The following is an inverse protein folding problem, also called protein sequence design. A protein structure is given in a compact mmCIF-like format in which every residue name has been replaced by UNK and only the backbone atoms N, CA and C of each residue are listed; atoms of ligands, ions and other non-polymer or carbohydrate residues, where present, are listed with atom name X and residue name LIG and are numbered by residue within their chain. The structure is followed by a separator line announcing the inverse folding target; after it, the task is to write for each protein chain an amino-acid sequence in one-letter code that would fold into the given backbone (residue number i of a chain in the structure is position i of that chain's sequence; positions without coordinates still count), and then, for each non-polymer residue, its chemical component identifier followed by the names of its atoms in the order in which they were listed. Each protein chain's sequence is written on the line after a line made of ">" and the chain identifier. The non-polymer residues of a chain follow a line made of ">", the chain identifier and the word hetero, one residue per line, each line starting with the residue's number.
data_IF_468451994758
#
_entry.id   IF_468451994758
#
_cell.length_a   1.000
_cell.length_b   1.000
_cell.length_c   1.000
_cell.angle_alpha   90.00
_cell.angle_beta   90.00
_cell.angle_gamma   90.00
#
_symmetry.space_group_name_H-M   'P 1'
#
loop_
_entity.id
_entity.type
_entity.pdbx_description
1 polymer ?
#
# COMPACT_ATOMS: atom_id res chain seq x y z
N UNK A 1 -77.84 12.36 24.28
CA UNK A 1 -77.82 12.45 22.67
C UNK A 1 -76.92 12.14 21.92
N UNK A 2 -75.20 11.57 22.48
CA UNK A 2 -74.17 11.90 22.07
C UNK A 2 -73.77 10.32 21.92
N UNK A 3 -74.59 9.01 22.64
CA UNK A 3 -74.08 7.61 22.32
C UNK A 3 -74.51 7.10 21.51
N UNK A 4 -75.43 7.13 20.51
CA UNK A 4 -75.92 6.24 19.16
C UNK A 4 -75.19 6.35 18.03
N UNK A 5 -74.23 7.05 17.77
CA UNK A 5 -73.58 7.63 16.49
C UNK A 5 -72.55 6.55 15.91
N UNK A 6 -72.16 5.56 17.11
CA UNK A 6 -70.58 4.99 17.04
C UNK A 6 -71.06 3.70 16.86
N UNK A 7 -72.02 3.01 16.97
CA UNK A 7 -73.14 1.98 16.14
C UNK A 7 -73.53 1.64 14.83
N UNK A 8 -73.17 2.61 13.92
CA UNK A 8 -73.22 2.13 12.31
C UNK A 8 -72.04 1.45 11.98
N UNK A 9 -72.35 0.12 11.43
CA UNK A 9 -71.16 -0.55 10.84
C UNK A 9 -70.20 0.34 9.99
N UNK A 10 -70.69 1.39 9.24
CA UNK A 10 -69.92 2.20 8.60
C UNK A 10 -68.99 3.35 8.35
N UNK A 11 -68.88 3.99 10.25
CA UNK A 11 -68.07 4.54 10.55
C UNK A 11 -66.61 3.96 10.92
N UNK A 12 -66.77 2.49 11.25
CA UNK A 12 -65.09 1.56 11.42
C UNK A 12 -64.27 2.09 10.04
N UNK A 13 -64.67 1.97 9.29
CA UNK A 13 -64.06 1.70 7.76
C UNK A 13 -63.30 3.60 7.51
N UNK A 14 -64.21 4.38 7.66
CA UNK A 14 -63.75 5.46 7.45
C UNK A 14 -62.90 5.93 8.30
N UNK A 15 -62.55 5.60 9.73
CA UNK A 15 -62.00 6.28 10.67
C UNK A 15 -60.55 5.63 10.60
N UNK A 16 -60.75 4.05 9.89
CA UNK A 16 -59.18 3.26 9.69
C UNK A 16 -58.61 4.07 8.57
N UNK A 17 -59.87 4.60 7.15
CA UNK A 17 -59.07 4.93 5.81
C UNK A 17 -57.96 6.40 6.37
N UNK A 18 -59.05 7.32 7.02
CA UNK A 18 -58.63 8.55 7.84
C UNK A 18 -57.29 8.38 8.53
N UNK A 19 -57.17 7.65 9.43
CA UNK A 19 -56.32 6.89 10.43
C UNK A 19 -54.79 7.14 9.30
N UNK A 20 -55.05 6.27 8.41
CA UNK A 20 -53.79 5.20 7.00
C UNK A 20 -53.59 5.87 6.52
N UNK A 21 -54.48 7.74 6.47
CA UNK A 21 -54.22 8.50 5.14
C UNK A 21 -53.45 9.49 6.17
N UNK A 22 -53.86 9.67 7.86
CA UNK A 22 -53.06 10.57 8.69
C UNK A 22 -51.84 9.93 8.48
N UNK A 23 -51.65 8.92 8.61
CA UNK A 23 -50.59 7.80 9.02
C UNK A 23 -49.36 8.33 7.71
N UNK A 24 -50.26 7.79 6.61
CA UNK A 24 -49.25 8.13 5.27
C UNK A 24 -48.81 9.85 4.79
N UNK A 25 -49.81 10.75 5.47
CA UNK A 25 -48.81 12.02 5.39
C UNK A 25 -48.36 12.63 6.83
N UNK A 26 -48.03 11.80 8.24
CA UNK A 26 -47.18 11.98 9.11
C UNK A 26 -46.29 11.25 9.28
N UNK A 27 -46.35 10.42 7.88
CA UNK A 27 -44.50 9.46 7.85
C UNK A 27 -44.38 9.27 6.40
N UNK A 28 -43.56 10.23 5.74
CA UNK A 28 -42.88 10.24 4.76
C UNK A 28 -42.34 9.32 4.02
N UNK A 29 -42.07 8.18 3.47
CA UNK A 29 -42.00 6.89 2.83
C UNK A 29 -40.13 7.80 3.11
N UNK A 30 -39.48 7.42 3.12
CA UNK A 30 -37.85 7.32 3.68
C UNK A 30 -37.63 7.10 1.93
N UNK A 31 -36.83 8.78 1.79
CA UNK A 31 -36.16 9.01 0.19
C UNK A 31 -35.34 7.20 -0.33
N UNK A 32 -35.71 7.08 -1.35
CA UNK A 32 -35.40 6.25 -1.88
C UNK A 32 -33.97 6.36 -2.38
N UNK A 33 -32.92 5.50 -2.54
CA UNK A 33 -31.75 5.24 -3.03
C UNK A 33 -31.96 5.60 -4.30
N UNK A 34 -31.02 6.18 -5.08
CA UNK A 34 -30.70 6.40 -6.21
C UNK A 34 -29.54 5.41 -6.89
N UNK A 35 -28.42 5.18 -6.08
CA UNK A 35 -27.62 4.42 -5.88
C UNK A 35 -26.73 3.78 -5.11
N UNK A 36 -25.65 3.40 -4.85
CA UNK A 36 -24.80 2.53 -3.58
C UNK A 36 -23.38 3.38 -4.18
N UNK A 37 -22.91 4.12 -2.71
CA UNK A 37 -21.63 4.43 -3.01
C UNK A 37 -20.73 3.66 -1.90
N UNK A 38 -19.13 4.18 -1.98
CA UNK A 38 -18.55 3.31 -0.86
C UNK A 38 -17.62 4.56 -0.91
N UNK A 39 -17.24 5.23 0.79
CA UNK A 39 -16.24 6.34 1.13
C UNK A 39 -14.55 6.13 0.64
N UNK A 40 -14.06 6.90 0.03
CA UNK A 40 -13.02 6.76 -0.60
C UNK A 40 -12.33 7.49 0.13
N UNK A 41 -12.29 8.30 1.02
CA UNK A 41 -11.79 9.35 2.03
C UNK A 41 -11.57 8.38 3.42
N UNK A 42 -10.28 8.70 4.14
CA UNK A 42 -9.87 8.14 5.83
C UNK A 42 -11.21 8.29 6.63
N UNK A 43 -11.85 9.30 6.69
CA UNK A 43 -12.66 9.72 7.68
C UNK A 43 -13.42 11.01 7.00
N UNK A 44 -15.16 10.94 6.43
CA UNK A 44 -15.77 12.15 5.78
C UNK A 44 -16.84 12.34 6.70
N UNK A 45 -17.35 13.43 7.09
CA UNK A 45 -18.08 14.38 8.11
C UNK A 45 -19.11 14.04 7.01
N UNK A 46 -20.03 13.69 7.73
CA UNK A 46 -21.39 13.81 6.87
C UNK A 46 -22.57 15.07 7.84
N UNK A 47 -22.70 16.22 6.85
CA UNK A 47 -23.13 17.63 7.66
C UNK A 47 -24.74 16.77 7.07
N UNK A 48 -26.04 17.63 8.21
CA UNK A 48 -27.10 18.28 7.82
C UNK A 48 -27.79 18.84 6.56
N UNK A 49 -27.16 19.50 6.59
CA UNK A 49 -27.28 20.97 5.48
C UNK A 49 -26.42 21.25 4.67
N UNK A 50 -26.32 21.76 3.21
CA UNK A 50 -25.24 22.54 2.49
C UNK A 50 -24.86 24.52 3.02
N UNK A 51 -25.61 24.42 4.03
CA UNK A 51 -25.36 25.62 4.28
C UNK A 51 -24.35 26.01 4.90
N UNK A 52 -23.91 27.57 5.12
CA UNK A 52 -22.81 27.83 5.80
C UNK A 52 -22.99 27.81 7.01
N UNK A 53 -24.06 27.75 7.90
CA UNK A 53 -23.78 27.40 9.67
C UNK A 53 -24.83 25.56 9.25
N UNK A 54 -23.88 24.88 10.01
CA UNK A 54 -24.15 23.59 9.48
C UNK A 54 -23.67 22.64 10.84
N UNK A 55 -24.49 21.55 11.06
CA UNK A 55 -23.60 20.72 12.50
C UNK A 55 -23.51 19.30 11.68
N UNK A 56 -22.19 18.48 12.19
CA UNK A 56 -22.17 17.08 11.89
C UNK A 56 -23.04 15.72 12.02
N UNK A 57 -23.93 15.13 11.95
CA UNK A 57 -24.41 14.44 11.79
C UNK A 57 -24.23 13.24 12.09
N UNK A 58 -22.93 13.04 11.88
CA UNK A 58 -22.29 11.75 11.66
C UNK A 58 -20.95 11.41 10.97
N UNK A 59 -20.05 10.72 10.76
CA UNK A 59 -19.13 9.92 10.46
C UNK A 59 -18.94 9.00 9.62
N UNK A 60 -18.19 9.12 8.31
CA UNK A 60 -18.04 7.38 7.91
C UNK A 60 -16.41 7.51 7.52
N UNK A 61 -16.35 6.09 7.13
CA UNK A 61 -15.19 5.71 6.98
C UNK A 61 -14.91 5.02 5.91
N UNK A 62 -13.08 4.91 5.40
CA UNK A 62 -12.76 4.33 4.08
C UNK A 62 -13.90 3.05 4.07
N UNK A 63 -14.21 2.73 3.07
CA UNK A 63 -14.94 1.61 2.50
C UNK A 63 -16.17 1.37 3.00
N UNK A 64 -16.76 2.45 3.64
CA UNK A 64 -18.16 2.10 4.41
C UNK A 64 -19.05 2.21 3.02
N UNK A 65 -19.84 1.37 2.98
CA UNK A 65 -21.38 1.39 1.93
C UNK A 65 -22.28 2.54 2.83
N UNK A 66 -22.50 3.28 1.34
CA UNK A 66 -23.58 4.28 1.85
C UNK A 66 -24.62 4.47 0.81
N UNK A 67 -25.97 4.63 0.84
CA UNK A 67 -27.06 4.86 -0.32
C UNK A 67 -27.34 6.10 -0.69
N UNK A 68 -26.79 6.25 -1.43
CA UNK A 68 -27.15 8.16 -2.53
C UNK A 68 -28.62 8.19 -2.54
N UNK A 69 -28.86 9.49 -2.06
CA UNK A 69 -30.00 9.86 -2.05
C UNK A 69 -30.06 10.81 -2.91
N UNK A 70 -29.60 11.75 -2.82
CA UNK A 70 -29.51 12.98 -3.76
C UNK A 70 -28.15 13.65 -4.20
N UNK A 71 -28.23 13.84 -5.35
CA UNK A 71 -27.17 14.55 -5.95
C UNK A 71 -27.15 16.33 -6.51
N UNK A 72 -26.65 17.28 -5.77
CA UNK A 72 -26.48 18.65 -5.87
C UNK A 72 -25.20 19.21 -5.98
N UNK A 73 -24.81 19.50 -7.17
CA UNK A 73 -23.60 19.65 -7.48
C UNK A 73 -22.83 18.90 -7.86
N UNK A 74 -21.19 19.36 -6.76
CA UNK A 74 -20.68 18.41 -5.98
C UNK A 74 -20.86 17.96 -4.91
N UNK A 75 -21.80 17.96 -4.38
CA UNK A 75 -22.33 17.00 -2.87
C UNK A 75 -23.20 16.44 -3.13
N UNK A 76 -22.86 15.50 -2.28
CA UNK A 76 -23.91 14.10 -2.21
C UNK A 76 -24.91 13.85 -1.02
N UNK A 77 -25.99 13.59 -1.00
CA UNK A 77 -26.55 13.47 0.31
C UNK A 77 -26.34 11.98 0.25
N UNK A 78 -26.26 11.30 1.16
CA UNK A 78 -26.17 9.57 1.53
C UNK A 78 -27.11 9.29 3.11
N UNK A 79 -26.86 7.74 2.83
CA UNK A 79 -27.65 7.01 3.97
C UNK A 79 -26.87 6.24 4.29
N UNK A 80 -26.03 6.28 5.50
CA UNK A 80 -25.39 4.93 6.09
C UNK A 80 -26.04 3.79 6.73
N UNK A 81 -25.11 2.49 6.51
CA UNK A 81 -25.64 1.66 7.16
C UNK A 81 -26.44 1.65 8.88
N UNK A 82 -26.30 2.87 9.23
CA UNK A 82 -26.75 3.03 10.70
C UNK A 82 -27.93 3.69 10.41
N UNK A 83 -28.49 3.91 9.07
CA UNK A 83 -29.72 5.02 9.11
C UNK A 83 -29.53 6.45 9.02
N UNK A 84 -28.05 7.10 9.45
CA UNK A 84 -28.05 8.32 9.26
C UNK A 84 -27.92 8.86 8.25
N UNK A 85 -28.78 10.27 7.88
CA UNK A 85 -28.79 10.77 6.27
C UNK A 85 -28.18 11.94 6.71
N UNK A 86 -27.18 12.23 5.91
CA UNK A 86 -25.98 13.70 6.14
C UNK A 86 -25.54 13.85 4.36
N UNK A 87 -25.07 14.93 4.22
CA UNK A 87 -24.34 15.53 2.93
C UNK A 87 -22.47 15.33 3.24
N UNK A 88 -22.61 14.89 2.06
CA UNK A 88 -21.02 14.98 1.82
C UNK A 88 -20.43 16.36 0.75
N UNK A 89 -19.86 16.72 0.73
CA UNK A 89 -19.65 18.36 0.43
C UNK A 89 -18.94 17.89 -1.16
N UNK A 90 -18.01 16.96 -1.22
CA UNK A 90 -17.60 16.71 -2.67
C UNK A 90 -17.50 14.94 -2.57
N UNK A 91 -18.45 14.87 -4.02
CA UNK A 91 -18.32 13.50 -4.71
C UNK A 91 -17.53 12.50 -4.36
N UNK A 92 -15.95 12.90 -4.87
CA UNK A 92 -14.92 12.55 -5.46
C UNK A 92 -14.33 11.62 -3.79
N UNK A 93 -14.90 12.07 -2.82
CA UNK A 93 -14.81 11.22 -1.60
C UNK A 93 -15.67 9.76 -1.54
N UNK A 94 -16.85 9.75 -2.48
CA UNK A 94 -17.20 8.69 -3.13
C UNK A 94 -16.80 7.46 -4.03
N UNK A 95 -16.93 6.40 -4.12
CA UNK A 95 -16.45 5.92 -4.93
C UNK A 95 -17.59 4.91 -5.61
N UNK A 96 -17.97 4.83 -7.20
CA UNK A 96 -19.06 3.83 -7.28
C UNK A 96 -18.64 2.32 -6.58
N UNK A 97 -19.59 1.76 -7.54
CA UNK A 97 -19.94 -0.27 -7.23
C UNK A 97 -18.48 -0.62 -7.98
N UNK A 98 -18.09 -0.09 -9.10
CA UNK A 98 -17.15 -0.61 -10.07
C UNK A 98 -15.58 -0.25 -9.26
N UNK A 99 -15.23 1.07 -8.94
CA UNK A 99 -14.17 1.42 -8.64
C UNK A 99 -13.76 0.66 -7.32
N UNK A 100 -14.88 0.63 -6.46
CA UNK A 100 -14.46 0.05 -4.99
C UNK A 100 -14.35 -1.63 -5.14
N UNK A 101 -15.08 -2.02 -5.93
CA UNK A 101 -14.50 -3.53 -6.63
C UNK A 101 -13.08 -3.43 -7.10
N UNK A 102 -13.13 -2.74 -8.11
CA UNK A 102 -11.03 -2.48 -8.29
C UNK A 102 -10.25 -2.70 -7.09
N UNK A 103 -10.72 -1.73 -6.30
CA UNK A 103 -9.62 -1.48 -5.39
C UNK A 103 -10.01 -2.05 -3.99
N UNK A 104 -10.75 -3.58 -4.09
CA UNK A 104 -10.94 -4.45 -3.32
C UNK A 104 -10.54 -5.86 -3.94
N UNK A 105 -10.31 -5.44 -4.82
CA UNK A 105 -9.51 -7.06 -5.93
C UNK A 105 -8.13 -6.43 -5.65
N UNK A 106 -7.58 -5.23 -5.63
CA UNK A 106 -5.95 -4.82 -5.50
C UNK A 106 -5.63 -4.89 -4.25
N UNK A 107 -6.52 -4.77 -3.07
CA UNK A 107 -6.26 -5.02 -1.86
C UNK A 107 -5.46 -6.39 -1.55
N UNK A 108 -6.75 -7.20 -1.97
CA UNK A 108 -6.59 -9.18 -2.15
C UNK A 108 -5.24 -9.12 -2.94
N UNK A 109 -4.92 -8.98 -4.23
CA UNK A 109 -3.65 -8.91 -4.93
C UNK A 109 -2.40 -8.40 -4.18
N UNK A 110 -2.78 -7.34 -3.51
CA UNK A 110 -1.78 -6.70 -2.76
C UNK A 110 -1.00 -7.35 -1.15
N UNK A 111 -2.19 -8.40 -0.61
CA UNK A 111 -1.82 -9.26 0.17
C UNK A 111 -1.18 -10.42 0.24
N UNK A 112 -1.25 -11.04 -1.24
CA UNK A 112 -0.37 -12.28 -1.78
C UNK A 112 0.79 -12.08 -2.15
N UNK A 113 0.98 -10.44 -2.78
CA UNK A 113 2.93 -10.12 -3.11
C UNK A 113 3.64 -10.14 -1.56
N UNK A 114 4.98 -10.45 -2.25
CA UNK A 114 5.73 -10.57 -1.29
C UNK A 114 6.36 -8.99 -1.32
N UNK A 115 6.71 -8.35 0.47
CA UNK A 115 7.34 -7.56 0.41
C UNK A 115 8.76 -6.75 -0.06
N UNK A 116 8.68 -6.20 -1.43
CA UNK A 116 10.25 -6.08 -1.94
C UNK A 116 10.96 -4.88 -0.99
N UNK A 117 10.02 -3.96 -0.29
CA UNK A 117 10.65 -2.74 0.38
C UNK A 117 9.75 -2.19 1.43
N UNK A 118 9.97 -1.16 2.58
CA UNK A 118 9.42 -0.54 3.22
C UNK A 118 9.45 0.60 2.56
N UNK A 119 8.29 1.80 3.06
CA UNK A 119 8.89 3.52 2.97
C UNK A 119 7.61 4.24 3.49
N UNK A 120 8.07 5.26 3.27
CA UNK A 120 6.82 6.04 3.54
C UNK A 120 6.75 7.29 2.55
N UNK A 121 5.07 7.84 2.74
CA UNK A 121 5.02 9.18 2.23
C UNK A 121 5.94 10.30 2.06
N UNK A 122 6.49 10.99 1.19
CA UNK A 122 7.08 12.24 1.53
C UNK A 122 6.03 13.23 1.01
N UNK A 123 5.08 13.20 0.27
CA UNK A 123 3.84 14.38 0.44
C UNK A 123 2.74 13.27 0.78
N UNK A 124 1.70 14.69 0.84
CA UNK A 124 0.33 14.23 0.65
C UNK A 124 0.37 13.00 -1.17
N UNK A 125 -0.27 12.00 -1.04
CA UNK A 125 -0.28 11.07 -2.15
C UNK A 125 -1.31 10.39 -2.60
N UNK A 126 -1.63 10.87 -3.93
CA UNK A 126 -2.65 10.33 -4.52
C UNK A 126 -2.59 8.50 -4.68
N UNK A 127 -3.52 7.81 -4.29
CA UNK A 127 -3.40 6.31 -4.40
C UNK A 127 -4.50 6.14 -5.27
N UNK A 128 -3.64 5.20 -6.55
CA UNK A 128 -5.29 4.83 -7.81
C UNK A 128 -5.28 3.52 -7.86
N UNK A 129 -6.15 2.95 -8.76
CA UNK A 129 -6.45 1.48 -8.92
C UNK A 129 -5.22 0.92 -10.27
N UNK A 130 -5.16 1.80 -10.84
CA UNK A 130 -3.90 1.57 -12.16
C UNK A 130 -3.31 2.53 -11.59
N UNK A 131 -2.01 2.31 -12.91
CA UNK A 131 -0.45 3.15 -12.76
C UNK A 131 -0.85 4.20 -13.11
N UNK A 132 -0.38 5.17 -13.70
CA UNK A 132 -0.62 6.38 -14.56
C UNK A 132 -1.80 7.52 -13.73
N UNK A 133 -1.28 8.76 -14.15
CA UNK A 133 -2.36 10.00 -13.81
C UNK A 133 -3.67 9.83 -14.17
N UNK A 134 -4.01 9.19 -15.28
CA UNK A 134 -5.48 8.90 -15.27
C UNK A 134 -5.88 8.24 -14.75
N UNK A 135 -5.33 7.13 -14.17
CA UNK A 135 -5.77 6.30 -13.33
C UNK A 135 -7.27 7.03 -12.08
N UNK A 136 -8.01 6.27 -12.08
CA UNK A 136 -9.07 6.93 -10.81
C UNK A 136 -8.29 6.98 -9.38
N UNK A 137 -8.77 7.96 -8.65
CA UNK A 137 -8.57 7.45 -7.34
C UNK A 137 -9.20 7.25 -6.37
N UNK A 138 -8.31 6.12 -5.63
CA UNK A 138 -9.15 5.13 -4.67
C UNK A 138 -9.01 5.80 -3.32
N UNK A 139 -7.97 6.54 -3.16
CA UNK A 139 -7.66 7.02 -2.13
C UNK A 139 -6.50 7.99 -2.06
N UNK A 140 -6.56 8.57 -0.39
CA UNK A 140 -4.94 9.56 -0.36
C UNK A 140 -4.58 9.60 1.11
N UNK A 141 -3.41 8.94 0.66
CA UNK A 141 -2.31 9.00 1.84
C UNK A 141 -1.70 10.37 2.34
N UNK A 142 -1.78 10.68 4.07
CA UNK A 142 -0.92 11.64 3.99
C UNK A 142 0.56 11.45 4.00
N UNK A 143 1.37 12.43 4.13
CA UNK A 143 2.77 12.60 4.24
C UNK A 143 3.10 11.98 5.51
N UNK A 144 4.01 10.81 5.57
CA UNK A 144 4.87 10.10 6.53
C UNK A 144 3.82 8.92 6.71
N UNK A 145 3.12 8.72 6.03
CA UNK A 145 1.88 7.45 5.69
C UNK A 145 3.26 6.20 5.54
N UNK A 146 3.28 5.33 6.41
CA UNK A 146 4.15 3.78 6.04
C UNK A 146 3.31 3.29 5.48
N UNK A 147 4.03 2.89 3.82
CA UNK A 147 4.10 1.92 3.02
C UNK A 147 4.84 0.56 2.68
N UNK A 148 3.90 -0.82 2.53
CA UNK A 148 4.89 -2.19 2.05
C UNK A 148 4.64 -1.71 0.51
N UNK A 149 5.98 -1.57 0.04
CA UNK A 149 6.46 -2.01 -1.68
C UNK A 149 6.24 -3.04 -1.63
N UNK A 150 5.50 -3.13 -2.85
CA UNK A 150 5.19 -5.08 -3.64
C UNK A 150 5.71 -4.78 -5.27
N UNK A 151 5.37 -4.35 -6.11
CA UNK A 151 5.68 -3.93 -7.40
C UNK A 151 6.20 -2.80 -7.61
N UNK A 152 6.51 -2.46 -8.73
CA UNK A 152 6.83 -1.43 -10.17
C UNK A 152 6.41 -1.42 -10.87
N UNK A 153 5.46 -0.29 -11.65
CA UNK A 153 4.84 -0.21 -12.92
C UNK A 153 5.25 1.05 -13.70
N UNK A 154 5.74 1.02 -14.79
CA UNK A 154 5.87 2.74 -15.72
C UNK A 154 4.66 2.54 -16.39
N UNK A 155 4.05 3.60 -16.42
CA UNK A 155 3.09 4.87 -17.08
C UNK A 155 3.93 6.23 -17.88
N UNK A 156 2.85 5.88 -18.43
CA UNK A 156 3.53 7.55 -19.50
C UNK A 156 2.95 9.08 -18.58
N UNK A 157 3.97 9.97 -18.52
CA UNK A 157 3.44 11.16 -18.57
C UNK A 157 2.58 11.93 -19.01
N UNK A 158 1.74 12.41 -18.37
CA UNK A 158 0.82 13.35 -19.30
C UNK A 158 1.64 14.41 -20.35
N UNK A 159 1.57 14.51 -21.22
CA UNK A 159 1.69 15.50 -21.84
C UNK A 159 0.99 16.62 -21.50
N UNK A 160 2.23 17.58 -20.91
CA UNK A 160 1.76 19.23 -20.39
C UNK A 160 1.61 19.91 -21.80
N UNK A 161 1.16 20.87 -22.23
CA UNK A 161 1.11 21.82 -22.93
C UNK A 161 2.80 22.12 -22.79
N UNK A 162 3.09 22.01 -23.88
CA UNK A 162 4.80 22.85 -24.28
C UNK A 162 5.19 23.70 -23.42
N UNK A 163 5.78 23.47 -22.19
CA UNK A 163 6.34 24.69 -21.49
C UNK A 163 7.40 24.92 -22.10
N UNK A 164 8.22 25.80 -22.60
CA UNK A 164 9.27 26.05 -23.72
C UNK A 164 10.41 26.41 -21.55
N UNK A 165 10.68 25.26 -21.64
CA UNK A 165 12.08 25.50 -20.60
C UNK A 165 13.25 24.96 -21.72
N UNK A 166 14.04 26.12 -21.86
CA UNK A 166 14.90 26.32 -22.34
C UNK A 166 16.28 25.46 -21.67
N UNK A 167 15.89 24.49 -20.95
CA UNK A 167 16.88 23.58 -20.29
C UNK A 167 16.55 22.15 -21.30
N UNK A 168 15.86 22.04 -21.87
CA UNK A 168 15.20 20.43 -22.78
C UNK A 168 16.12 20.42 -23.94
N UNK A 169 16.19 22.07 -24.56
CA UNK A 169 17.49 21.42 -25.57
C UNK A 169 18.79 21.14 -25.55
N UNK A 170 19.35 20.75 -24.32
CA UNK A 170 20.50 20.26 -24.53
C UNK A 170 20.40 18.67 -23.88
N UNK A 171 19.35 17.82 -23.95
CA UNK A 171 19.08 16.79 -23.45
C UNK A 171 19.04 15.78 -25.07
N UNK A 172 19.70 14.02 -24.94
CA UNK A 172 19.68 13.62 -26.28
C UNK A 172 18.37 13.10 -26.32
N UNK A 173 18.42 12.67 -27.70
CA UNK A 173 16.51 12.05 -27.83
C UNK A 173 16.43 11.09 -26.50
N UNK A 174 17.13 10.08 -26.43
CA UNK A 174 16.90 9.20 -25.53
C UNK A 174 16.76 9.26 -24.28
N UNK A 175 17.37 11.22 -23.80
CA UNK A 175 16.45 11.24 -22.23
C UNK A 175 15.50 11.67 -22.44
N UNK A 176 15.36 12.35 -23.82
CA UNK A 176 13.92 12.69 -23.69
C UNK A 176 13.17 12.10 -23.63
N UNK A 177 12.40 10.77 -24.00
CA UNK A 177 12.13 9.83 -24.35
C UNK A 177 11.69 9.11 -23.42
N UNK A 178 13.06 8.89 -22.17
CA UNK A 178 12.38 8.52 -20.85
C UNK A 178 12.00 9.66 -19.99
N UNK A 179 12.40 10.69 -20.18
CA UNK A 179 11.54 11.96 -19.40
C UNK A 179 9.56 11.44 -19.91
N UNK A 180 9.35 11.01 -20.80
CA UNK A 180 7.60 10.98 -20.70
C UNK A 180 7.51 9.48 -19.87
N UNK A 181 8.01 9.22 -19.36
CA UNK A 181 7.58 7.38 -18.50
C UNK A 181 7.75 8.38 -17.07
N UNK A 182 6.97 7.46 -16.47
CA UNK A 182 6.96 7.71 -14.28
C UNK A 182 6.69 6.26 -14.14
N UNK A 183 7.33 6.50 -12.83
CA UNK A 183 7.92 5.07 -11.97
C UNK A 183 6.29 4.94 -10.86
N UNK A 184 5.79 4.52 -11.23
CA UNK A 184 4.49 3.92 -10.21
C UNK A 184 4.89 2.46 -9.37
N UNK A 185 5.13 2.68 -8.14
CA UNK A 185 4.68 2.02 -7.12
C UNK A 185 3.56 1.27 -6.78
N UNK A 186 3.06 0.01 -6.50
CA UNK A 186 2.33 -0.93 -5.92
C UNK A 186 2.88 -0.91 -4.63
N UNK A 187 1.43 -0.28 -3.54
CA UNK A 187 1.90 -0.24 -2.43
C UNK A 187 0.75 -0.53 -1.21
N UNK A 188 0.92 -1.03 -0.54
CA UNK A 188 -0.25 -1.41 0.62
C UNK A 188 0.32 -1.06 2.24
N UNK A 189 -0.54 -0.35 2.42
CA UNK A 189 -0.43 0.76 3.45
C UNK A 189 0.30 0.20 4.70
N UNK A 190 0.90 0.06 5.49
CA UNK A 190 1.49 -0.81 6.39
C UNK A 190 0.59 -0.70 7.87
N UNK A 191 0.52 -1.85 8.59
CA UNK A 191 -0.06 -1.71 9.72
C UNK A 191 0.86 -0.32 10.76
N UNK A 192 -0.03 0.05 11.33
CA UNK A 192 0.32 1.64 12.40
C UNK A 192 0.50 0.50 13.36
N UNK A 193 2.43 0.39 13.30
CA UNK A 193 3.30 0.18 14.57
C UNK A 193 2.52 0.91 15.73
N UNK A 194 2.71 0.06 17.02
CA UNK A 194 2.42 0.69 18.49
C UNK A 194 3.48 1.82 18.48
N UNK A 195 3.17 3.16 17.91
CA UNK A 195 3.78 4.33 18.69
C UNK A 195 3.70 4.16 20.02
N UNK A 196 5.21 3.73 20.14
CA UNK A 196 5.47 3.86 21.70
C UNK A 196 5.70 5.71 21.68
N UNK A 197 4.45 6.01 22.75
CA UNK A 197 3.71 6.95 23.29
C UNK A 197 5.08 7.60 24.39
N UNK A 198 6.47 7.13 23.92
CA UNK A 198 7.65 7.84 25.03
C UNK A 198 8.60 8.49 24.33
N UNK A 199 7.98 9.61 24.44
CA UNK A 199 8.88 10.36 23.57
C UNK A 199 9.47 11.62 24.73
N UNK A 200 9.34 11.30 26.00
CA UNK A 200 10.06 12.32 26.59
C UNK A 200 11.68 11.90 27.43
N UNK A 201 12.43 12.64 26.53
CA UNK A 201 13.44 12.95 27.01
C UNK A 201 13.50 12.96 28.78
N UNK A 202 13.95 12.31 29.75
CA UNK A 202 14.38 12.15 31.02
C UNK A 202 15.51 11.73 31.47
N UNK A 203 16.50 12.46 31.45
CA UNK A 203 17.96 12.24 31.85
C UNK A 203 17.91 11.78 33.42
N UNK A 204 17.60 10.46 33.54
CA UNK A 204 18.50 10.45 35.54
C UNK A 204 18.95 9.46 35.56
N UNK A 205 20.47 9.15 35.64
CA UNK A 205 21.40 8.80 36.46
C UNK A 205 20.72 8.35 37.94
N UNK A 206 21.38 6.81 38.28
CA UNK A 206 21.08 6.11 39.53
C UNK A 206 21.38 4.97 39.19
N UNK A 207 22.09 3.87 40.24
CA UNK A 207 22.32 3.07 39.88
C UNK A 207 21.42 1.69 40.23
N UNK A 208 21.60 0.45 40.45
CA UNK A 208 21.01 -0.84 41.37
C UNK A 208 20.13 -1.57 40.59
N UNK A 209 20.10 -2.80 40.68
CA UNK A 209 19.26 -3.78 41.38
C UNK A 209 18.98 -5.04 40.05
N UNK A 210 19.85 -5.94 39.94
CA UNK A 210 19.47 -7.40 39.40
C UNK A 210 18.49 -8.13 39.52
N UNK A 211 17.47 -8.48 39.16
CA UNK A 211 17.41 -9.87 39.15
C UNK A 211 16.43 -10.68 37.72
N UNK A 212 16.69 -11.99 37.11
CA UNK A 212 16.15 -12.09 36.12
C UNK A 212 14.41 -13.14 35.74
N UNK A 213 13.81 -12.49 35.24
CA UNK A 213 13.08 -13.03 34.78
C UNK A 213 12.92 -14.34 33.43
N UNK A 214 12.49 -15.32 33.63
CA UNK A 214 12.60 -16.87 32.57
C UNK A 214 12.12 -16.00 31.28
N UNK A 215 12.79 -16.00 30.01
CA UNK A 215 12.36 -15.60 28.88
C UNK A 215 12.27 -17.54 27.94
N UNK A 216 10.72 -17.56 27.84
CA UNK A 216 10.40 -18.68 26.45
C UNK A 216 10.71 -17.44 25.58
N UNK A 217 11.49 -17.97 24.78
CA UNK A 217 12.25 -18.11 23.47
C UNK A 217 11.37 -18.33 22.29
N UNK A 218 10.78 -17.11 21.71
CA UNK A 218 10.30 -17.51 20.50
C UNK A 218 11.14 -17.35 19.48
N UNK A 219 11.49 -18.15 18.58
CA UNK A 219 12.58 -18.04 18.29
C UNK A 219 11.63 -18.00 16.20
N UNK A 220 11.78 -16.65 16.28
CA UNK A 220 11.53 -15.80 14.87
C UNK A 220 12.51 -15.89 13.97
N UNK A 221 12.83 -16.58 13.17
CA UNK A 221 13.95 -16.42 11.84
C UNK A 221 13.78 -15.50 11.04
N UNK A 222 14.87 -14.73 10.38
CA UNK A 222 14.26 -13.80 9.27
C UNK A 222 13.80 -14.34 8.36
N UNK A 223 13.08 -13.42 7.95
CA UNK A 223 12.28 -13.79 6.91
C UNK A 223 11.60 -15.01 6.16
N UNK A 224 10.43 -15.46 6.97
CA UNK A 224 9.41 -16.01 6.60
C UNK A 224 8.86 -15.23 5.53
N UNK A 225 8.23 -15.26 4.56
CA UNK A 225 7.28 -14.80 3.92
C UNK A 225 6.18 -14.11 5.23
N UNK A 226 6.25 -13.20 4.97
CA UNK A 226 5.72 -12.84 6.18
C UNK A 226 4.41 -12.19 5.42
N UNK A 227 3.56 -13.17 5.88
CA UNK A 227 1.96 -12.86 5.48
C UNK A 227 1.33 -11.61 6.35
N UNK A 228 0.91 -10.95 5.52
CA UNK A 228 0.45 -9.54 5.52
C UNK A 228 -0.24 -10.03 7.06
N UNK A 229 -0.40 -9.27 8.30
CA UNK A 229 -1.40 -9.70 9.44
C UNK A 229 -3.14 -9.46 9.02
N UNK A 230 -3.54 -10.74 9.36
CA UNK A 230 -5.02 -10.11 9.42
C UNK A 230 -6.30 -8.88 9.83
N UNK A 231 -5.09 -8.93 10.65
CA UNK A 231 -5.69 -7.64 11.57
C UNK A 231 -5.30 -6.02 11.54
N UNK A 232 -5.35 -6.24 10.15
CA UNK A 232 -5.36 -4.44 9.64
C UNK A 232 -6.33 -3.23 10.54
N UNK A 233 -6.54 -3.08 11.94
CA UNK A 233 -7.43 -2.63 12.61
C UNK A 233 -6.68 -1.49 13.12
N UNK A 234 -6.80 -0.53 12.05
CA UNK A 234 -6.56 1.11 12.09
C UNK A 234 -8.61 1.38 11.64
N UNK A 235 -8.90 2.88 12.33
CA UNK A 235 -10.07 3.23 11.80
C UNK A 235 -10.75 3.38 10.39
N UNK A 236 -9.34 3.34 9.32
CA UNK A 236 -9.36 2.84 8.10
C UNK A 236 -9.17 1.59 7.72
N UNK A 237 -9.63 0.47 7.20
CA UNK A 237 -9.57 -0.56 6.54
C UNK A 237 -8.00 -0.38 5.74
N UNK A 238 -7.57 -1.83 5.16
CA UNK A 238 -6.44 -1.72 4.50
C UNK A 238 -6.88 -0.97 2.89
N UNK A 239 -5.52 -0.35 2.40
CA UNK A 239 -5.96 0.16 1.50
C UNK A 239 -4.48 -0.13 0.49
N UNK A 240 -4.68 -1.01 -0.38
CA UNK A 240 -3.55 -0.44 -1.58
C UNK A 240 -4.13 -0.22 -3.06
N UNK A 241 -2.81 0.09 -3.68
CA UNK A 241 -2.91 0.92 -4.89
C UNK A 241 -1.60 2.05 -5.46
N UNK A 242 -1.81 1.97 -6.29
CA UNK A 242 -0.74 2.70 -7.22
C UNK A 242 -0.20 4.06 -6.60
N UNK A 243 1.19 4.51 -6.30
CA UNK A 243 1.65 5.70 -6.40
C UNK A 243 2.63 6.48 -6.67
N UNK A 244 3.07 7.31 -7.12
CA UNK A 244 4.29 8.10 -8.37
C UNK A 244 5.50 7.51 -7.40
N UNK A 245 6.19 6.98 -7.54
CA UNK A 245 7.41 6.52 -6.94
C UNK A 245 8.34 7.57 -6.41
N UNK A 246 8.55 8.66 -6.98
CA UNK A 246 8.77 9.78 -6.34
C UNK A 246 8.46 10.55 -4.96
N UNK A 247 7.09 10.35 -5.04
CA UNK A 247 6.58 10.59 -3.52
C UNK A 247 6.69 9.81 -2.38
N UNK A 248 7.30 8.47 -2.62
CA UNK A 248 7.62 7.45 -1.62
C UNK A 248 9.37 8.02 -1.20
N UNK A 249 9.61 7.71 0.13
CA UNK A 249 10.88 7.17 0.37
C UNK A 249 11.03 6.12 1.27
N UNK A 250 12.26 5.17 1.05
CA UNK A 250 12.21 3.95 1.03
C UNK A 250 13.03 3.70 2.65
N UNK A 251 12.45 3.70 3.32
CA UNK A 251 13.26 3.00 4.60
C UNK A 251 14.56 2.09 4.97
N UNK A 252 15.37 2.85 4.12
CA UNK A 252 16.65 1.95 3.87
C UNK A 252 17.26 1.90 5.00
N UNK A 253 18.01 0.57 5.55
CA UNK A 253 19.16 0.81 6.55
C UNK A 253 20.16 1.55 6.36
N UNK A 254 20.95 2.05 7.52
CA UNK A 254 21.84 3.28 7.48
C UNK A 254 23.17 2.52 6.44
N UNK A 255 23.57 1.55 6.62
CA UNK A 255 24.70 0.65 5.64
C UNK A 255 24.70 0.89 4.02
N UNK A 256 23.09 0.66 3.93
CA UNK A 256 22.56 0.57 2.78
C UNK A 256 21.90 1.89 2.26
N UNK A 257 21.88 2.73 2.99
CA UNK A 257 21.45 4.19 2.47
C UNK A 257 22.94 4.86 2.29
N UNK A 258 23.78 4.23 2.98
CA UNK A 258 25.16 5.42 2.94
C UNK A 258 26.18 4.78 1.04
N UNK A 259 25.79 3.65 1.38
CA UNK A 259 26.42 2.95 -0.14
C UNK A 259 26.02 3.62 -0.98
N UNK A 260 24.03 2.92 -0.89
CA UNK A 260 23.29 3.39 -2.15
C UNK A 260 23.71 5.01 -2.77
N UNK A 261 23.30 6.31 -1.96
CA UNK A 261 24.12 7.45 -1.93
C UNK A 261 25.35 7.52 -3.16
N UNK A 262 26.67 6.91 -2.38
CA UNK A 262 28.07 6.89 -2.74
C UNK A 262 27.85 6.57 -4.40
N UNK A 263 26.88 5.39 -4.41
CA UNK A 263 27.27 5.14 -5.97
C UNK A 263 26.18 5.28 -7.28
N UNK A 264 25.28 6.54 -6.02
CA UNK A 264 24.08 6.79 -7.47
C UNK A 264 23.58 5.52 -8.04
N UNK A 265 23.06 4.86 -7.02
CA UNK A 265 21.92 3.53 -7.11
C UNK A 265 20.68 4.05 -6.57
N UNK A 266 19.74 4.09 -7.41
CA UNK A 266 18.50 4.20 -7.08
C UNK A 266 17.77 2.79 -6.62
N UNK A 267 17.44 2.32 -5.32
CA UNK A 267 17.23 1.23 -4.74
C UNK A 267 15.94 1.05 -5.15
N UNK A 268 15.15 -0.03 -5.50
CA UNK A 268 13.97 -0.80 -5.99
C UNK A 268 13.50 -1.70 -5.04
N UNK A 269 14.32 -2.12 -4.56
CA UNK A 269 14.22 -3.34 -3.77
C UNK A 269 15.25 -3.68 -2.40
N UNK A 270 14.93 -4.29 -1.31
CA UNK A 270 15.73 -4.51 -0.05
C UNK A 270 15.43 -5.67 0.82
N UNK A 271 16.59 -6.56 1.07
CA UNK A 271 15.93 -7.40 2.02
C UNK A 271 17.00 -7.79 3.02
N UNK A 272 16.82 -7.79 4.48
CA UNK A 272 17.17 -8.59 5.21
C UNK A 272 17.63 -10.26 5.08
N UNK A 273 18.97 -10.69 4.07
CA UNK A 273 19.11 -12.03 4.44
C UNK A 273 18.73 -13.41 5.33
N UNK A 274 20.14 -12.85 6.11
CA UNK A 274 20.65 -13.43 7.29
C UNK A 274 21.48 -12.68 8.29
N UNK A 275 21.90 -13.09 9.22
CA UNK A 275 22.57 -12.70 10.40
C UNK A 275 24.18 -13.37 10.06
N UNK A 276 25.27 -13.01 10.35
CA UNK A 276 26.52 -13.16 10.73
C UNK A 276 26.90 -12.91 11.96
N UNK A 277 28.01 -13.70 12.29
CA UNK A 277 28.47 -12.38 13.99
C UNK A 277 29.21 -11.37 13.80
N UNK A 278 29.17 -10.44 14.92
CA UNK A 278 29.81 -9.11 14.43
C UNK A 278 31.12 -9.08 15.06
N UNK A 279 31.35 -10.26 15.57
CA UNK A 279 32.59 -10.39 16.51
C UNK A 279 32.65 -9.28 17.61
N UNK A 280 31.99 -8.86 18.54
CA UNK A 280 31.47 -8.33 19.46
C UNK A 280 30.93 -9.03 20.55
N UNK A 281 29.89 -10.35 20.16
CA UNK A 281 29.13 -11.12 20.72
C UNK A 281 27.80 -11.32 20.66
N UNK A 282 27.43 -10.26 19.70
CA UNK A 282 26.34 -9.92 18.86
C UNK A 282 26.09 -10.31 17.02
N UNK A 283 25.07 -9.72 16.30
CA UNK A 283 24.99 -10.83 15.20
C UNK A 283 24.82 -9.32 14.36
N UNK A 284 25.05 -9.16 13.09
CA UNK A 284 24.66 -8.28 11.78
C UNK A 284 24.26 -8.98 10.78
N UNK A 285 23.11 -7.85 10.43
CA UNK A 285 22.14 -8.52 8.94
C UNK A 285 22.52 -8.32 7.70
N UNK A 286 22.61 -9.36 6.83
CA UNK A 286 23.10 -9.47 5.67
C UNK A 286 22.01 -9.16 4.59
N UNK A 287 22.30 -8.14 4.22
CA UNK A 287 21.29 -7.12 2.88
C UNK A 287 21.82 -7.59 1.75
N UNK A 288 20.29 -8.13 0.99
CA UNK A 288 20.15 -7.97 -0.35
C UNK A 288 19.90 -6.69 -1.31
N UNK A 289 20.22 -5.98 -2.09
CA UNK A 289 19.75 -4.45 -2.35
C UNK A 289 19.78 -4.74 -4.16
N UNK A 290 18.75 -4.98 -4.48
CA UNK A 290 18.46 -4.60 -6.22
C UNK A 290 18.17 -3.40 -6.58
N UNK A 291 18.77 -2.48 -7.47
CA UNK A 291 18.28 -1.08 -7.47
C UNK A 291 19.26 -0.76 -9.81
N UNK A 292 19.11 0.05 -10.02
CA UNK A 292 19.63 0.71 -11.25
C UNK A 292 20.59 1.77 -11.01
N UNK A 293 20.71 2.13 -11.90
CA UNK A 293 21.72 3.49 -12.50
C UNK A 293 20.93 4.48 -13.47
N UNK A 294 19.75 4.07 -13.78
CA UNK A 294 19.07 4.46 -14.73
C UNK A 294 17.92 5.78 -13.64
N UNK A 295 17.53 6.81 -14.57
CA UNK A 295 16.02 7.30 -14.19
C UNK A 295 15.09 6.64 -14.13
N UNK A 296 14.22 7.44 -13.96
CA UNK A 296 12.65 6.71 -13.68
C UNK A 296 12.30 5.98 -15.49
N UNK A 297 11.49 5.70 -15.28
CA UNK A 297 10.78 4.86 -16.65
C UNK A 297 11.18 4.14 -17.56
N UNK A 298 12.33 3.21 -16.83
CA UNK A 298 13.05 1.83 -17.38
C UNK A 298 12.17 0.70 -17.54
N UNK A 299 12.62 -0.05 -18.73
CA UNK A 299 11.91 -1.27 -18.77
C UNK A 299 12.33 -2.45 -18.05
N UNK A 300 12.92 -2.34 -17.45
CA UNK A 300 13.57 -2.87 -16.29
C UNK A 300 13.66 -2.80 -15.00
N UNK A 301 13.10 -3.04 -13.76
CA UNK A 301 12.90 -2.79 -12.30
C UNK A 301 14.31 -2.73 -11.53
N UNK A 302 14.62 -3.21 -12.28
CA UNK A 302 16.17 -3.27 -11.55
C UNK A 302 17.36 -3.84 -12.69
N UNK A 303 18.60 -3.45 -12.76
CA UNK A 303 19.91 -3.86 -13.32
C UNK A 303 21.15 -4.20 -12.55
N UNK A 304 20.86 -3.79 -11.38
CA UNK A 304 21.71 -4.59 -10.61
C UNK A 304 21.09 -5.09 -9.30
N UNK A 305 21.99 -6.30 -8.65
CA UNK A 305 22.01 -6.72 -7.68
C UNK A 305 23.24 -6.91 -6.60
N UNK A 306 23.25 -6.56 -5.30
CA UNK A 306 24.25 -6.39 -4.71
C UNK A 306 24.21 -7.19 -3.18
N UNK A 307 24.87 -8.34 -2.57
CA UNK A 307 24.56 -8.52 -1.37
C UNK A 307 25.91 -7.88 -0.56
N UNK A 308 25.03 -7.45 0.81
CA UNK A 308 26.26 -6.83 1.86
C UNK A 308 26.17 -7.58 3.01
N UNK A 309 27.78 -7.95 2.91
CA UNK A 309 27.82 -8.87 4.66
C UNK A 309 28.63 -8.48 5.48
N UNK A 310 28.81 -8.38 7.07
CA UNK A 310 29.59 -7.65 7.97
C UNK A 310 31.30 -8.39 8.37
N UNK A 311 32.20 -7.67 7.68
CA UNK A 311 33.17 -8.26 7.77
C UNK A 311 33.73 -7.94 9.55
N UNK A 312 34.10 -9.44 10.19
CA UNK A 312 34.44 -8.98 11.35
C UNK A 312 35.88 -8.03 11.61
N UNK A 313 36.95 -8.79 10.40
CA UNK A 313 38.02 -8.69 10.97
C UNK A 313 38.17 -6.58 10.39
N UNK A 314 37.16 -5.61 9.60
CA UNK A 314 36.96 -4.83 9.35
C UNK A 314 36.40 -3.97 10.33
N UNK A 315 35.61 -4.37 10.80
CA UNK A 315 34.31 -3.79 11.47
C UNK A 315 33.19 -3.12 10.59
N UNK A 316 33.16 -3.42 9.57
CA UNK A 316 32.29 -2.83 8.52
C UNK A 316 31.67 -3.86 7.32
N UNK A 317 30.81 -3.31 7.11
CA UNK A 317 29.81 -3.76 5.87
C UNK A 317 30.75 -4.00 4.43
N UNK A 318 31.08 -4.81 3.75
CA UNK A 318 31.57 -4.96 2.86
C UNK A 318 30.21 -6.00 1.63
N UNK A 319 30.71 -5.91 0.37
CA UNK A 319 30.25 -6.46 -0.50
C UNK A 319 30.68 -7.93 -0.74
N UNK A 320 29.93 -8.78 -0.89
CA UNK A 320 29.79 -10.21 -0.54
C UNK A 320 29.66 -10.68 -2.14
N UNK A 321 28.48 -9.76 -2.81
CA UNK A 321 28.10 -10.54 -4.39
C UNK A 321 28.07 -9.29 -4.97
N UNK A 322 27.79 -8.97 -6.08
CA UNK A 322 27.51 -7.93 -7.28
C UNK A 322 27.36 -8.89 -8.25
N UNK A 323 26.18 -8.52 -9.16
CA UNK A 323 25.54 -8.88 -10.63
C UNK A 323 25.33 -7.81 -10.84
N UNK A 324 25.84 -6.97 -12.07
CA UNK A 324 25.29 -6.07 -13.27
C UNK A 324 24.98 -6.71 -14.61
N UNK A 325 24.04 -5.97 -15.26
CA UNK A 325 23.85 -6.23 -16.69
C UNK A 325 22.41 -7.35 -16.72
N UNK A 326 21.45 -7.11 -15.70
CA UNK A 326 20.23 -8.00 -15.15
C UNK A 326 19.37 -6.77 -15.93
N UNK A 327 18.21 -7.39 -16.52
CA UNK A 327 17.03 -7.11 -16.63
C UNK A 327 15.88 -7.40 -15.82
N UNK A 328 15.69 -7.41 -14.81
CA UNK A 328 15.30 -8.37 -13.69
C UNK A 328 14.03 -7.79 -13.37
N UNK A 329 13.00 -7.84 -13.08
CA UNK A 329 11.56 -7.73 -12.30
C UNK A 329 11.20 -8.31 -11.51
N UNK A 330 10.23 -7.35 -10.53
CA UNK A 330 9.92 -7.47 -9.08
C UNK A 330 8.75 -8.67 -9.64
N UNK A 331 8.04 -9.30 -8.74
CA UNK A 331 8.95 -9.07 -6.77
C UNK A 331 10.11 -10.16 -7.04
N UNK A 332 10.99 -9.49 -6.18
CA UNK A 332 12.22 -10.92 -5.77
C UNK A 332 12.05 -11.39 -4.45
N UNK A 333 12.14 -12.85 -4.48
CA UNK A 333 11.10 -13.81 -3.63
C UNK A 333 12.34 -14.15 -2.67
N UNK A 334 12.27 -14.46 -1.43
CA UNK A 334 13.36 -14.76 -0.56
C UNK A 334 12.63 -16.21 0.00
N UNK A 335 13.30 -17.22 0.19
CA UNK A 335 13.21 -18.74 0.73
C UNK A 335 14.06 -19.08 1.66
N UNK A 336 13.82 -19.67 3.04
CA UNK A 336 14.72 -20.29 3.90
C UNK A 336 15.31 -21.93 2.28
N UNK A 337 16.94 -22.06 2.20
CA UNK A 337 16.79 -23.05 1.53
C UNK A 337 18.21 -23.94 2.79
N UNK A 338 18.06 -25.55 2.39
CA UNK A 338 18.71 -25.79 3.21
C UNK A 338 20.15 -25.41 3.84
N UNK A 339 20.78 -24.69 2.49
CA UNK A 339 22.02 -24.12 2.90
C UNK A 339 22.14 -22.73 3.31
N UNK A 340 21.39 -22.15 3.46
CA UNK A 340 20.80 -20.67 3.61
C UNK A 340 19.79 -19.74 2.71
N UNK A 341 20.53 -18.94 2.94
CA UNK A 341 18.57 -18.11 2.44
C UNK A 341 18.79 -17.95 1.05
N UNK A 342 17.43 -18.48 0.08
CA UNK A 342 17.72 -18.55 -1.24
C UNK A 342 16.84 -16.99 -2.18
N UNK A 343 17.29 -16.76 -2.54
CA UNK A 343 16.25 -15.50 -3.80
C UNK A 343 16.21 -15.98 -5.44
N UNK A 344 15.29 -15.29 -5.90
CA UNK A 344 15.11 -15.38 -6.97
C UNK A 344 13.63 -13.94 -7.35
N UNK A 345 14.10 -13.91 -8.61
CA UNK A 345 13.74 -12.95 -9.55
C UNK A 345 13.72 -13.37 -11.10
N UNK A 346 12.67 -12.78 -12.10
CA UNK A 346 12.75 -13.03 -13.59
C UNK A 346 13.29 -12.07 -14.08
N UNK A 347 14.19 -12.57 -14.87
CA UNK A 347 15.37 -11.68 -15.75
C UNK A 347 14.94 -12.15 -17.39
N UNK A 348 14.49 -10.57 -18.19
CA UNK A 348 14.06 -10.79 -19.36
C UNK A 348 15.65 -11.18 -20.47
N UNK A 349 16.81 -10.76 -20.00
CA UNK A 349 18.19 -11.52 -20.75
C UNK A 349 17.80 -12.54 -20.85
N UNK A 350 17.37 -13.29 -19.90
CA UNK A 350 17.22 -14.99 -20.06
C UNK A 350 15.90 -15.28 -20.74
N UNK A 351 15.45 -14.76 -21.39
CA UNK A 351 14.24 -14.71 -21.87
C UNK A 351 12.99 -15.02 -20.55
N UNK A 352 13.36 -14.41 -19.90
CA UNK A 352 11.78 -14.36 -18.56
C UNK A 352 11.85 -15.30 -17.51
N UNK A 353 13.57 -16.26 -18.58
CA UNK A 353 13.09 -17.88 -16.64
C UNK A 353 14.15 -16.63 -15.19
N UNK A 354 13.30 -17.85 -14.28
CA UNK A 354 13.42 -17.44 -12.89
C UNK A 354 15.40 -17.79 -13.06
N UNK A 355 15.41 -16.63 -12.47
CA UNK A 355 17.26 -16.78 -11.51
C UNK A 355 16.84 -16.91 -10.12
N UNK A 356 17.99 -18.13 -9.77
CA UNK A 356 17.91 -18.39 -8.46
C UNK A 356 19.53 -18.24 -7.85
N UNK A 357 19.58 -18.01 -6.87
CA UNK A 357 20.70 -17.83 -5.69
C UNK A 357 20.40 -18.00 -4.65
N UNK A 358 21.60 -18.79 -3.69
CA UNK A 358 21.87 -19.45 -2.54
C UNK A 358 22.78 -18.77 -1.67
N UNK A 359 22.16 -18.04 -0.69
CA UNK A 359 23.65 -17.23 -0.24
C UNK A 359 24.24 -18.57 1.28
N UNK A 360 25.12 -19.00 0.97
CA UNK A 360 26.17 -19.53 2.48
C UNK A 360 27.14 -19.14 2.91
N UNK A 361 27.10 -18.84 3.85
CA UNK A 361 27.43 -17.85 4.94
C UNK A 361 27.96 -16.67 4.55
N UNK A 362 29.03 -15.91 4.02
CA UNK A 362 29.50 -15.26 3.53
C UNK A 362 29.09 -14.75 1.72
N UNK A 363 29.02 -16.06 1.13
CA UNK A 363 29.59 -15.90 -0.21
C UNK A 363 27.60 -16.62 -0.81
N UNK A 364 27.79 -15.87 -1.98
CA UNK A 364 26.37 -15.72 -3.09
C UNK A 364 27.02 -17.17 -4.54
N UNK A 365 26.17 -18.12 -4.33
CA UNK A 365 25.31 -18.61 -5.66
C UNK A 365 24.91 -18.78 -6.65
N UNK A 366 24.91 -18.65 -7.64
CA UNK A 366 23.88 -18.97 -8.69
C UNK A 366 23.60 -20.40 -8.79
N UNK A 367 22.48 -20.90 -8.40
CA UNK A 367 21.89 -22.42 -9.17
C UNK A 367 21.50 -22.15 -10.00
N UNK A 368 22.61 -23.53 -11.00
CA UNK A 368 21.96 -23.67 -12.38
C UNK A 368 20.74 -24.55 -12.54
N UNK A 369 19.64 -23.82 -13.47
CA UNK A 369 18.07 -24.57 -13.46
C UNK A 369 18.82 -26.05 -13.96
N UNK A 370 18.48 -27.19 -13.08
CA UNK A 370 18.38 -28.36 -14.01
C UNK A 370 18.04 -28.80 -15.35
N UNK A 371 18.77 -28.72 -16.23
CA UNK A 371 18.39 -28.75 -17.14
C UNK A 371 17.36 -29.87 -17.48
N UNK A 372 16.21 -30.12 -17.86
CA UNK A 372 15.35 -31.33 -17.88
C UNK A 372 15.82 -31.75 -18.93
N UNK A 373 16.71 -32.94 -18.89
CA UNK A 373 16.64 -33.60 -20.02
C UNK A 373 16.17 -34.63 -20.83
N UNK A 374 15.89 -34.69 -22.26
CA UNK A 374 14.22 -35.34 -22.63
C UNK A 374 14.80 -36.15 -22.48
N UNK A 375 13.59 -37.30 -21.78
CA UNK A 375 13.89 -38.39 -22.03
C UNK A 375 13.68 -39.36 -23.45
N UNK A 376 14.59 -39.87 -23.61
CA UNK A 376 14.45 -40.45 -25.09
C UNK A 376 13.69 -41.79 -24.76
N UNK A 377 12.18 -41.62 -25.58
CA UNK A 377 11.20 -42.84 -25.82
C UNK A 377 12.15 -43.48 -26.69
N UNK A 378 12.62 -44.31 -26.31
CA UNK A 378 13.21 -45.77 -26.99
C UNK A 378 11.65 -46.37 -27.77
N UNK A 379 11.82 -46.40 -29.05
CA UNK A 379 10.87 -47.00 -29.81
C UNK A 379 11.72 -48.29 -30.18
#
# INVERSE_FOLDING_TARGET
>A
MIWRIVRSRGFIPIVLILAAVLYWRLYPSAPKAISVGYIGDRDVILWNSLAQVRESVGQGHYGDRVEVLRVEGTAVQVRTNSGTIGWIRDSRQLMDSELWGKSASLIERARTLPVQARGRTKTVSNVRVEPGRDGKRIFQFARGTPVLILERAVADAPQGPEENSQEEKAASPADQEKSKQEDWLLVLRAPDSPVNAEGTLSSSHGPGGMKPATTDAVSGGPFAAQSVPAAMGGPAGPVAGWVLARFVEFDLPDPVKDYASSADLHVVAWFELNRVPDGSGGEAPQYLVAGSHGGEGGTCDFTMLRVYTWSTARKRYETAYVESDLCGHLPIRISSGAKGPEFRFSDVNEGGADRTYVMYQTSVHRVKAATSRPTRTRN
#
